data_IF_132820895004
#
_entry.id   IF_132820895004
#
_cell.length_a   1.000
_cell.length_b   1.000
_cell.length_c   1.000
_cell.angle_alpha   90.00
_cell.angle_beta   90.00
_cell.angle_gamma   90.00
#
_symmetry.space_group_name_H-M   'P 1'
#
loop_
_entity.id
_entity.type
_entity.pdbx_description
1 polymer ?
#
# COMPACT_ATOMS: atom_id res chain seq x y z
N UNK A 1 16.64 0.77 11.27
CA UNK A 1 17.40 1.98 12.18
C UNK A 1 16.43 3.02 11.51
N UNK A 2 15.82 3.34 13.02
CA UNK A 2 14.64 4.64 11.77
C UNK A 2 15.55 6.02 12.07
N UNK A 3 15.10 6.48 10.90
CA UNK A 3 15.15 7.79 10.30
C UNK A 3 15.85 8.48 11.22
N UNK A 4 16.62 9.70 10.95
CA UNK A 4 16.51 11.11 12.20
C UNK A 4 15.35 10.97 13.50
N UNK A 5 15.48 10.90 14.19
CA UNK A 5 14.00 11.06 15.04
C UNK A 5 14.04 12.57 15.12
N UNK A 6 12.71 12.79 14.84
CA UNK A 6 12.41 14.66 14.62
C UNK A 6 12.51 14.79 16.62
N UNK A 7 13.24 16.05 16.32
CA UNK A 7 12.95 16.73 17.75
C UNK A 7 11.97 16.54 18.35
N UNK A 8 11.18 17.00 19.69
CA UNK A 8 10.73 16.86 20.41
C UNK A 8 9.25 17.83 20.32
N UNK A 9 9.63 18.94 19.85
CA UNK A 9 9.44 20.10 19.37
C UNK A 9 9.16 20.10 18.22
N UNK A 10 9.79 19.53 17.17
CA UNK A 10 8.81 19.14 15.81
C UNK A 10 7.68 17.93 16.40
N UNK A 11 8.10 16.97 16.47
CA UNK A 11 6.97 16.31 17.17
C UNK A 11 5.78 16.60 17.67
N UNK A 12 5.78 18.01 18.96
CA UNK A 12 4.56 18.78 19.25
C UNK A 12 4.03 19.59 18.59
N UNK A 13 5.04 20.18 18.01
CA UNK A 13 4.47 21.04 16.22
C UNK A 13 3.44 20.27 15.56
N UNK A 14 3.57 19.05 14.91
CA UNK A 14 3.26 18.50 14.53
C UNK A 14 1.72 17.67 14.86
N UNK A 15 2.05 17.34 16.31
CA UNK A 15 0.80 17.01 17.14
C UNK A 15 -0.45 18.39 17.18
N UNK A 16 0.37 19.73 17.53
CA UNK A 16 -0.75 20.48 17.51
C UNK A 16 -1.21 20.83 16.11
N UNK A 17 -0.79 20.70 15.15
CA UNK A 17 -1.11 20.91 13.54
C UNK A 17 -2.12 19.77 12.97
N UNK A 18 -2.08 18.58 13.68
CA UNK A 18 -2.81 17.58 13.54
C UNK A 18 -4.39 17.87 14.14
N UNK A 19 -3.59 18.35 15.48
CA UNK A 19 -4.85 18.34 16.20
C UNK A 19 -5.94 19.81 15.86
N UNK A 20 -5.05 20.47 15.54
CA UNK A 20 -5.75 21.89 15.00
C UNK A 20 -6.89 21.58 13.62
N UNK A 21 -6.79 20.35 12.90
CA UNK A 21 -6.70 19.95 11.85
C UNK A 21 -7.95 19.33 12.19
N UNK A 22 -7.93 18.78 13.00
CA UNK A 22 -9.02 17.56 13.34
C UNK A 22 -8.70 15.91 12.14
N UNK A 23 -7.03 15.49 12.34
CA UNK A 23 -6.47 14.87 11.37
C UNK A 23 -5.73 13.74 12.77
N UNK A 24 -6.85 12.31 12.64
CA UNK A 24 -6.14 11.16 13.09
C UNK A 24 -5.52 10.55 12.38
N UNK A 25 -3.88 10.83 12.75
CA UNK A 25 -2.72 9.61 12.19
C UNK A 25 -2.51 8.91 13.16
N UNK A 26 -2.26 7.72 13.16
CA UNK A 26 -1.73 6.67 13.65
C UNK A 26 0.13 6.75 13.56
N UNK A 27 0.73 6.10 14.46
CA UNK A 27 1.90 6.05 14.87
C UNK A 27 3.26 6.09 13.50
N UNK A 28 2.87 4.93 12.63
CA UNK A 28 3.98 4.53 10.96
C UNK A 28 3.18 5.81 10.06
N UNK A 29 1.76 6.50 10.17
CA UNK A 29 1.73 7.69 9.31
C UNK A 29 2.46 8.76 9.76
N UNK A 30 2.19 9.02 11.02
CA UNK A 30 3.04 10.56 11.99
C UNK A 30 4.92 10.09 11.53
N UNK A 31 5.49 8.86 11.52
CA UNK A 31 6.84 8.99 11.14
C UNK A 31 7.23 9.46 9.93
N UNK A 32 5.95 8.54 9.27
CA UNK A 32 6.17 9.00 7.60
C UNK A 32 5.85 10.06 7.14
N UNK A 33 4.72 11.33 8.14
CA UNK A 33 4.81 12.62 8.11
C UNK A 33 5.56 13.54 8.30
N UNK A 34 7.00 12.95 9.15
CA UNK A 34 7.63 13.66 10.22
C UNK A 34 9.08 13.29 9.15
N UNK A 35 9.07 12.26 8.66
CA UNK A 35 10.06 12.22 7.36
C UNK A 35 9.84 12.78 6.11
N UNK A 36 8.84 13.10 5.64
CA UNK A 36 8.12 14.18 5.20
C UNK A 36 8.80 15.78 4.97
N UNK A 37 8.46 15.91 6.47
CA UNK A 37 8.58 17.14 6.92
C UNK A 37 10.47 17.09 6.99
N UNK A 38 11.02 16.31 7.17
CA UNK A 38 12.54 16.56 7.18
C UNK A 38 12.75 16.63 5.61
N UNK A 39 12.83 16.37 4.73
CA UNK A 39 12.76 15.97 3.86
C UNK A 39 12.44 17.38 2.96
N UNK A 40 11.25 17.66 2.86
CA UNK A 40 10.28 18.87 2.31
C UNK A 40 10.30 19.97 2.70
N UNK A 41 10.69 20.42 4.37
CA UNK A 41 10.17 21.60 5.03
C UNK A 41 8.65 21.18 5.51
N UNK A 42 8.67 22.64 6.64
CA UNK A 42 7.94 22.20 7.74
C UNK A 42 5.90 22.21 7.19
N UNK A 43 5.21 20.71 7.64
CA UNK A 43 4.09 20.72 7.11
C UNK A 43 3.07 22.03 7.51
N UNK A 44 2.06 22.61 6.57
CA UNK A 44 0.88 23.58 6.45
C UNK A 44 -0.60 22.54 6.13
N UNK A 45 -1.57 23.13 7.05
CA UNK A 45 -2.78 22.94 6.41
C UNK A 45 -3.55 23.23 5.09
N UNK A 46 -4.43 23.18 4.31
CA UNK A 46 -5.56 23.27 3.48
C UNK A 46 -4.68 25.20 3.19
N UNK A 47 -3.92 25.41 2.38
CA UNK A 47 -3.50 26.72 2.20
C UNK A 47 -3.03 26.90 0.99
N UNK A 48 -2.95 27.31 -0.17
CA UNK A 48 -2.13 28.35 -1.18
C UNK A 48 -2.17 29.95 -0.35
N UNK A 49 -1.49 29.79 0.60
CA UNK A 49 -0.83 31.50 0.59
C UNK A 49 -0.06 31.82 -0.69
N UNK A 50 -0.15 32.95 -1.45
CA UNK A 50 0.22 33.55 -1.93
C UNK A 50 1.71 33.42 -2.54
N UNK A 51 2.50 32.65 -3.13
CA UNK A 51 3.81 32.20 -3.52
C UNK A 51 3.79 31.36 -3.41
N UNK A 52 5.31 30.88 -4.34
CA UNK A 52 6.06 29.68 -4.33
C UNK A 52 6.31 29.07 -3.35
N UNK A 53 5.60 28.21 -2.66
CA UNK A 53 6.13 26.99 -1.87
C UNK A 53 7.19 26.30 -1.63
N UNK A 54 8.13 25.97 -0.74
CA UNK A 54 8.48 24.45 -0.59
C UNK A 54 7.71 24.47 0.72
N UNK A 55 7.59 22.99 0.71
CA UNK A 55 6.87 22.12 1.90
C UNK A 55 6.44 21.03 1.86
N UNK A 56 5.69 20.39 3.11
CA UNK A 56 4.87 19.54 2.83
C UNK A 56 3.59 20.25 3.01
N UNK A 57 2.80 20.10 2.11
CA UNK A 57 1.32 20.51 2.24
C UNK A 57 -0.10 19.07 2.69
N UNK A 58 -0.51 19.28 3.48
CA UNK A 58 -1.55 18.58 4.09
C UNK A 58 -3.05 18.93 3.96
N UNK A 59 -3.34 18.27 2.51
CA UNK A 59 -5.00 18.37 2.66
C UNK A 59 -6.14 17.73 3.29
N UNK A 60 -6.60 18.53 4.28
CA UNK A 60 -7.71 17.55 5.18
C UNK A 60 -9.27 17.64 4.04
N UNK A 61 -9.54 18.60 2.90
CA UNK A 61 -10.44 18.11 2.16
C UNK A 61 -10.70 18.44 0.71
N UNK A 62 -11.43 17.59 0.24
CA UNK A 62 -11.41 17.18 -1.53
C UNK A 62 -11.99 18.50 -1.97
N UNK A 63 -10.38 18.88 -2.87
CA UNK A 63 -10.91 20.38 -3.69
C UNK A 63 -12.10 20.25 -4.73
N UNK A 64 -12.89 20.65 -4.58
CA UNK A 64 -13.87 20.90 -6.55
C UNK A 64 -12.82 20.64 -7.30
N UNK A 65 -12.91 20.55 -8.83
CA UNK A 65 -12.66 20.25 -9.95
C UNK A 65 -11.56 21.46 -10.15
N UNK A 66 -11.98 22.64 -10.12
CA UNK A 66 -11.36 24.56 -10.12
C UNK A 66 -10.18 23.59 -9.32
N UNK A 67 -10.76 24.37 -8.26
CA UNK A 67 -9.81 24.49 -7.33
C UNK A 67 -8.66 23.49 -7.06
N UNK A 68 -8.73 22.12 -7.49
CA UNK A 68 -7.51 21.15 -7.55
C UNK A 68 -6.63 21.24 -8.98
N UNK A 69 -7.53 22.63 -10.01
CA UNK A 69 -6.09 22.79 -11.30
C UNK A 69 -5.76 23.81 -10.66
N UNK A 70 -5.90 24.63 -9.85
CA UNK A 70 -5.50 25.71 -9.03
C UNK A 70 -4.17 25.27 -8.54
N UNK A 71 -5.23 24.71 -7.45
CA UNK A 71 -3.45 23.61 -6.42
C UNK A 71 -2.93 23.16 -7.36
N UNK A 72 -3.43 22.60 -8.55
CA UNK A 72 -1.79 21.40 -8.69
C UNK A 72 -1.15 22.49 -9.91
N UNK A 73 -1.61 23.48 -10.20
CA UNK A 73 -1.09 24.56 -11.08
C UNK A 73 0.20 25.43 -9.96
N UNK A 74 -0.17 25.14 -8.56
CA UNK A 74 0.32 26.22 -7.57
C UNK A 74 1.92 25.37 -7.04
N UNK A 75 1.89 24.07 -7.45
CA UNK A 75 2.72 22.78 -6.68
C UNK A 75 4.14 23.17 -7.51
N UNK A 76 5.37 22.68 -7.31
CA UNK A 76 6.63 22.61 -7.91
C UNK A 76 7.44 21.40 -7.18
N UNK A 77 8.72 20.94 -7.79
CA UNK A 77 9.10 19.63 -7.05
C UNK A 77 9.84 20.11 -5.88
N UNK A 78 9.87 20.79 -5.49
CA UNK A 78 10.21 21.21 -3.96
C UNK A 78 8.51 20.80 -3.04
N UNK A 79 8.00 20.54 -3.27
CA UNK A 79 6.56 20.02 -2.53
C UNK A 79 6.22 18.80 -2.59
N UNK A 80 6.01 17.99 -1.27
CA UNK A 80 4.79 17.11 -0.90
C UNK A 80 3.27 17.32 -1.10
N UNK A 81 2.49 16.45 -0.97
CA UNK A 81 1.06 16.39 -0.88
C UNK A 81 0.97 15.14 0.43
N UNK A 82 0.38 15.58 0.89
CA UNK A 82 -0.27 14.31 1.98
C UNK A 82 -1.29 14.42 2.36
N UNK A 83 -2.44 13.46 1.98
CA UNK A 83 -3.77 13.54 1.93
C UNK A 83 -4.05 11.98 3.34
N UNK A 84 -4.57 12.92 4.20
CA UNK A 84 -4.73 12.02 5.44
C UNK A 84 -5.86 10.95 5.23
N UNK A 85 -7.17 11.10 4.31
CA UNK A 85 -7.85 10.33 4.08
C UNK A 85 -8.08 9.73 2.39
N UNK A 86 -7.03 9.34 2.52
CA UNK A 86 -6.10 8.78 0.82
C UNK A 86 -7.29 7.68 0.10
N UNK A 87 -8.15 7.21 0.83
CA UNK A 87 -9.19 6.24 0.58
C UNK A 87 -10.23 6.86 0.36
N UNK A 88 -10.56 8.13 0.65
CA UNK A 88 -11.64 8.83 0.11
C UNK A 88 -11.67 9.18 -1.52
N UNK A 89 -12.73 9.26 -2.25
CA UNK A 89 -12.90 8.89 -3.43
C UNK A 89 -12.64 10.99 -4.18
N UNK A 90 -13.38 11.40 -3.37
CA UNK A 90 -13.42 13.02 -3.66
C UNK A 90 -12.07 13.38 -4.18
N UNK A 91 -10.90 13.05 -3.06
CA UNK A 91 -10.06 13.24 -3.86
C UNK A 91 -9.32 12.80 -5.13
N UNK A 92 -9.90 11.98 -5.91
CA UNK A 92 -9.24 11.08 -7.11
C UNK A 92 -8.96 12.50 -8.33
N UNK A 93 -10.06 12.87 -8.43
CA UNK A 93 -9.25 14.23 -9.32
C UNK A 93 -8.02 14.71 -9.26
N UNK A 94 -7.69 14.99 -7.66
CA UNK A 94 -6.23 15.64 -7.46
C UNK A 94 -5.53 14.63 -7.55
N UNK A 95 -5.76 13.40 -7.06
CA UNK A 95 -4.53 12.34 -6.88
C UNK A 95 -4.13 12.07 -8.58
N UNK A 96 -5.41 11.89 -9.58
CA UNK A 96 -5.06 11.66 -10.92
C UNK A 96 -3.66 12.64 -11.64
N UNK A 97 -3.98 13.92 -11.37
CA UNK A 97 -3.47 14.89 -11.70
C UNK A 97 -1.63 14.74 -11.14
N UNK A 98 -1.31 14.27 -9.95
CA UNK A 98 -0.22 13.83 -9.54
C UNK A 98 0.47 12.92 -9.66
N UNK A 99 2.18 12.70 -9.36
CA UNK A 99 2.58 11.53 -8.84
C UNK A 99 2.45 11.36 -7.55
N UNK A 100 1.97 9.86 -7.82
CA UNK A 100 1.59 8.96 -6.26
C UNK A 100 2.94 8.81 -5.66
N UNK A 101 3.77 9.11 -4.81
CA UNK A 101 4.73 8.68 -4.40
C UNK A 101 4.49 7.57 -3.20
N UNK A 102 3.71 6.96 -2.87
CA UNK A 102 3.41 6.09 -1.55
C UNK A 102 1.83 6.42 -1.04
N UNK A 103 1.72 4.94 -0.04
CA UNK A 103 0.71 4.85 0.93
C UNK A 103 0.98 4.51 1.99
N UNK A 104 0.35 4.67 3.36
CA UNK A 104 0.36 4.15 4.95
C UNK A 104 -0.58 3.79 5.13
N UNK A 105 -0.68 1.95 5.36
CA UNK A 105 -1.96 1.95 6.03
C UNK A 105 -2.85 2.27 7.24
N UNK A 106 -4.03 1.94 7.61
CA UNK A 106 -4.77 2.10 8.74
C UNK A 106 -4.25 1.67 9.55
N UNK A 107 -4.06 2.54 10.87
CA UNK A 107 -3.02 2.18 11.87
C UNK A 107 -4.23 1.72 13.01
N UNK A 108 -5.50 0.70 12.68
CA UNK A 108 -6.59 0.10 13.48
C UNK A 108 -7.48 1.84 13.91
N UNK A 109 -7.85 1.77 15.24
CA UNK A 109 -8.81 2.86 15.79
C UNK A 109 -7.63 3.99 15.81
N UNK A 110 -6.55 3.78 16.10
CA UNK A 110 -5.48 5.33 16.09
C UNK A 110 -5.09 6.24 14.89
N UNK A 111 -5.80 5.86 13.57
CA UNK A 111 -5.05 6.07 12.41
C UNK A 111 -6.01 5.56 11.53
N UNK A 112 -7.30 5.31 11.41
CA UNK A 112 -8.18 4.83 10.71
C UNK A 112 -8.54 4.54 9.50
N UNK A 113 -7.89 5.75 8.74
CA UNK A 113 -7.80 6.24 7.38
C UNK A 113 -6.23 6.09 6.74
N UNK A 114 -6.08 5.72 5.35
CA UNK A 114 -5.55 5.56 4.84
C UNK A 114 -4.54 6.62 4.51
N UNK A 115 -3.44 6.78 4.76
CA UNK A 115 -2.43 8.24 4.57
C UNK A 115 -1.74 8.48 2.58
N UNK A 116 -2.15 8.68 2.05
CA UNK A 116 -1.74 8.97 0.59
C UNK A 116 -0.66 10.16 0.87
N UNK A 117 0.46 9.71 0.16
CA UNK A 117 1.05 10.87 -0.41
C UNK A 117 2.07 10.77 -1.49
N UNK A 118 2.39 12.16 -2.48
CA UNK A 118 2.71 12.34 -3.34
C UNK A 118 3.23 14.04 -3.97
N UNK A 119 3.48 13.89 -4.78
CA UNK A 119 3.81 15.61 -5.61
C UNK A 119 3.51 15.71 -6.80
N UNK A 120 4.51 16.28 -7.76
CA UNK A 120 4.77 16.80 -9.24
C UNK A 120 5.90 15.50 -9.60
N UNK A 121 6.65 15.44 -9.14
CA UNK A 121 7.39 14.09 -9.63
C UNK A 121 8.56 13.80 -8.60
N UNK A 122 9.52 12.78 -8.90
CA UNK A 122 10.35 12.19 -8.13
C UNK A 122 11.61 12.96 -7.95
N UNK A 123 12.22 13.98 -8.93
CA UNK A 123 13.05 14.63 -8.89
C UNK A 123 14.32 14.13 -7.76
N UNK A 124 13.16 14.99 -6.89
CA UNK A 124 14.09 15.78 -5.53
C UNK A 124 14.16 14.15 -4.88
N UNK A 125 13.71 13.99 -4.98
CA UNK A 125 14.00 11.88 -3.82
C UNK A 125 14.85 11.87 -4.46
N UNK A 126 15.41 11.50 -6.18
CA UNK A 126 15.67 10.73 -6.95
C UNK A 126 17.26 11.35 -6.44
N UNK A 127 17.34 13.02 -6.66
CA UNK A 127 18.57 13.61 -6.40
C UNK A 127 19.42 13.62 -4.69
N UNK A 128 18.36 13.26 -3.69
CA UNK A 128 18.35 13.05 -2.37
C UNK A 128 18.95 11.29 -1.63
N UNK A 129 18.65 10.37 -2.97
CA UNK A 129 18.46 9.23 -2.39
C UNK A 129 20.16 8.42 -2.90
N UNK A 130 21.29 9.59 -3.67
CA UNK A 130 22.28 9.03 -4.29
C UNK A 130 23.31 8.82 -3.00
N UNK A 131 23.17 10.01 -2.15
CA UNK A 131 23.50 10.28 -0.87
C UNK A 131 23.13 9.08 0.77
N UNK A 132 21.92 8.40 0.03
CA UNK A 132 21.94 7.36 1.24
C UNK A 132 23.29 6.61 1.35
N UNK A 133 22.87 6.19 2.87
CA UNK A 133 24.42 5.28 2.90
C UNK A 133 23.87 4.09 3.56
N UNK A 134 22.24 3.98 3.47
CA UNK A 134 22.12 2.63 3.53
C UNK A 134 21.58 2.07 2.30
N UNK A 135 22.17 1.02 2.04
CA UNK A 135 22.22 -0.21 0.73
C UNK A 135 21.65 -1.44 1.08
N UNK A 136 20.43 -1.91 0.17
CA UNK A 136 20.28 -3.14 0.20
C UNK A 136 21.14 -4.28 -0.22
N UNK A 137 20.68 -6.09 0.15
CA UNK A 137 21.31 -6.62 -0.46
C UNK A 137 20.30 -7.00 -1.76
N UNK A 138 21.06 -6.79 -2.79
CA UNK A 138 20.31 -7.28 -4.05
C UNK A 138 20.00 -8.78 -4.18
N UNK A 139 19.18 -9.06 -4.41
CA UNK A 139 18.50 -10.65 -4.10
C UNK A 139 18.14 -10.92 -5.88
N UNK A 140 18.85 -12.51 -6.23
CA UNK A 140 18.15 -12.44 -7.43
C UNK A 140 18.42 -13.73 -7.95
N UNK A 141 17.70 -15.02 -8.32
CA UNK A 141 17.16 -16.40 -8.62
C UNK A 141 17.36 -16.61 -10.65
N UNK A 142 17.75 -17.39 -11.11
CA UNK A 142 17.06 -18.16 -12.32
C UNK A 142 16.95 -19.75 -12.29
N UNK A 143 16.61 -20.22 -13.57
CA UNK A 143 16.40 -21.70 -13.56
C UNK A 143 17.81 -22.26 -13.80
N UNK A 144 18.17 -23.41 -13.07
CA UNK A 144 19.19 -24.06 -13.19
C UNK A 144 19.33 -24.77 -14.23
N UNK A 145 20.26 -24.82 -15.08
CA UNK A 145 20.69 -25.58 -16.43
C UNK A 145 20.37 -24.62 -17.78
N UNK A 146 19.34 -23.29 -17.38
CA UNK A 146 18.83 -22.39 -18.01
C UNK A 146 20.08 -21.52 -18.72
N UNK A 147 20.09 -20.66 -19.90
CA UNK A 147 20.84 -19.37 -20.85
C UNK A 147 21.36 -18.63 -20.01
N UNK A 148 20.13 -18.47 -18.72
CA UNK A 148 20.64 -17.12 -17.68
C UNK A 148 21.66 -16.83 -17.01
N UNK A 149 22.39 -18.24 -16.79
CA UNK A 149 22.99 -18.14 -15.99
C UNK A 149 24.19 -17.12 -16.87
N UNK A 150 24.28 -17.12 -18.00
CA UNK A 150 25.07 -15.89 -18.34
C UNK A 150 24.36 -14.48 -18.12
N UNK A 151 23.14 -14.56 -18.55
CA UNK A 151 22.39 -12.76 -18.14
C UNK A 151 22.78 -12.51 -16.84
N UNK A 152 22.77 -13.85 -15.79
CA UNK A 152 23.02 -13.22 -14.59
C UNK A 152 24.46 -12.75 -13.83
N UNK A 153 25.25 -12.47 -15.29
CA UNK A 153 26.59 -12.23 -15.34
C UNK A 153 26.70 -10.73 -15.18
N UNK A 154 25.86 -10.22 -16.42
CA UNK A 154 25.97 -8.76 -16.61
C UNK A 154 25.11 -8.15 -15.59
N UNK A 155 23.78 -8.68 -14.82
CA UNK A 155 23.26 -8.29 -13.65
C UNK A 155 24.77 -7.99 -12.23
N UNK A 156 25.45 -9.09 -12.29
CA UNK A 156 26.48 -9.00 -11.38
C UNK A 156 27.70 -8.08 -11.52
N UNK A 157 28.25 -7.92 -12.76
CA UNK A 157 29.05 -6.92 -13.45
C UNK A 157 28.67 -5.16 -12.86
N UNK A 158 27.01 -5.11 -13.30
CA UNK A 158 26.81 -4.08 -13.10
C UNK A 158 26.59 -3.83 -11.84
N UNK A 159 26.28 -4.94 -10.54
CA UNK A 159 26.52 -4.46 -9.19
C UNK A 159 27.50 -4.34 -8.31
N UNK A 160 28.97 -5.29 -9.16
CA UNK A 160 30.18 -4.76 -9.10
C UNK A 160 30.49 -3.38 -8.72
N UNK A 161 30.02 -2.21 -9.97
CA UNK A 161 30.61 -1.36 -10.13
C UNK A 161 29.76 -0.41 -9.69
N UNK A 162 28.78 -0.79 -8.56
CA UNK A 162 28.21 0.49 -7.74
C UNK A 162 28.62 -0.23 -6.60
N UNK A 163 29.58 -1.21 -5.97
CA UNK A 163 29.62 -1.48 -4.83
C UNK A 163 28.42 -2.42 -4.16
N UNK A 164 27.34 -3.26 -4.82
CA UNK A 164 26.43 -3.75 -4.04
C UNK A 164 26.54 -4.67 -3.97
N UNK A 165 26.52 -5.31 -2.64
CA UNK A 165 26.23 -6.75 -1.94
C UNK A 165 25.34 -7.40 -2.63
N UNK A 166 25.56 -8.95 -3.02
CA UNK A 166 24.33 -9.45 -3.84
C UNK A 166 24.48 -10.45 -3.10
N UNK A 167 23.16 -11.49 -3.96
CA UNK A 167 22.94 -12.75 -3.65
C UNK A 167 22.52 -13.20 -4.85
N UNK A 168 23.05 -13.98 -5.89
CA UNK A 168 22.49 -14.39 -6.91
C UNK A 168 22.81 -16.12 -6.90
N UNK A 169 21.59 -16.85 -7.18
CA UNK A 169 21.97 -18.41 -7.42
C UNK A 169 21.46 -19.28 -8.35
N UNK A 170 21.24 -20.17 -9.24
CA UNK A 170 20.68 -21.28 -9.50
C UNK A 170 19.72 -21.69 -8.79
N UNK A 171 18.20 -21.66 -9.02
CA UNK A 171 17.07 -22.23 -8.17
C UNK A 171 16.56 -23.47 -9.30
N UNK A 172 16.38 -24.61 -8.47
CA UNK A 172 15.67 -25.74 -9.82
C UNK A 172 14.41 -25.66 -9.54
N UNK A 173 13.95 -25.37 -10.96
CA UNK A 173 12.66 -25.25 -11.12
C UNK A 173 11.60 -25.75 -11.86
N UNK A 174 10.37 -26.12 -11.45
CA UNK A 174 9.43 -27.26 -11.73
C UNK A 174 9.12 -27.00 -13.03
N UNK A 175 9.17 -26.23 -14.09
CA UNK A 175 9.39 -26.41 -15.79
C UNK A 175 10.60 -25.98 -16.38
N UNK A 176 12.00 -25.89 -15.26
CA UNK A 176 13.34 -26.30 -15.83
C UNK A 176 13.44 -25.17 -17.07
N UNK A 177 12.92 -24.48 -17.52
CA UNK A 177 12.96 -22.41 -18.78
C UNK A 177 12.69 -21.69 -17.86
N UNK A 178 11.83 -21.82 -16.73
CA UNK A 178 11.35 -20.62 -15.54
C UNK A 178 11.00 -20.66 -14.60
N UNK A 179 11.34 -19.53 -13.99
CA UNK A 179 10.85 -19.20 -12.38
C UNK A 179 9.24 -18.85 -12.34
N UNK A 180 8.58 -19.84 -11.44
CA UNK A 180 7.21 -20.26 -10.90
C UNK A 180 7.31 -19.12 -9.87
N UNK A 181 6.10 -17.97 -9.63
CA UNK A 181 5.56 -16.97 -8.64
C UNK A 181 5.69 -17.99 -7.28
N UNK A 182 5.36 -18.87 -7.19
CA UNK A 182 5.40 -19.48 -5.95
C UNK A 182 7.20 -19.49 -5.45
N UNK A 183 7.76 -20.45 -6.34
CA UNK A 183 9.38 -20.67 -6.48
C UNK A 183 10.17 -19.33 -6.18
N UNK A 184 10.00 -18.25 -6.94
CA UNK A 184 10.48 -16.56 -6.66
C UNK A 184 10.23 -16.38 -5.14
N UNK A 185 8.78 -16.94 -4.59
CA UNK A 185 8.53 -16.62 -3.23
C UNK A 185 9.05 -17.14 -2.35
N UNK A 186 9.66 -18.31 -2.09
CA UNK A 186 10.44 -19.30 -1.42
C UNK A 186 11.67 -18.95 -1.75
N UNK A 187 11.98 -18.46 -2.59
CA UNK A 187 13.93 -17.40 -2.74
C UNK A 187 14.17 -16.68 -1.97
N UNK A 188 12.44 -15.58 -1.47
CA UNK A 188 12.68 -14.17 -1.17
C UNK A 188 12.63 -14.63 0.46
N UNK A 189 11.43 -15.41 1.14
CA UNK A 189 11.61 -16.03 1.93
C UNK A 189 12.98 -16.63 2.59
N UNK A 190 13.46 -17.26 1.79
CA UNK A 190 15.11 -18.03 2.07
C UNK A 190 15.95 -16.94 2.12
N UNK A 191 15.99 -15.80 1.30
CA UNK A 191 16.63 -14.42 1.19
C UNK A 191 16.52 -13.75 2.54
N UNK A 192 15.28 -13.71 3.37
CA UNK A 192 14.72 -12.96 4.10
C UNK A 192 14.93 -13.59 5.08
N UNK A 193 15.23 -14.89 5.63
CA UNK A 193 15.61 -15.30 7.07
C UNK A 193 17.37 -15.45 7.11
N UNK A 194 17.83 -15.56 5.91
CA UNK A 194 19.78 -15.57 5.47
C UNK A 194 20.25 -14.04 6.04
N UNK A 195 19.84 -12.55 5.78
CA UNK A 195 20.15 -11.46 5.60
C UNK A 195 19.17 -10.98 6.70
N UNK A 196 19.81 -9.94 7.11
CA UNK A 196 19.39 -9.19 8.47
C UNK A 196 19.63 -7.41 7.47
N UNK A 197 19.92 -7.13 6.53
CA UNK A 197 19.98 -5.72 5.73
C UNK A 197 18.61 -5.91 4.67
N UNK A 198 18.23 -4.75 4.56
CA UNK A 198 17.03 -5.13 3.06
C UNK A 198 17.23 -5.51 1.92
N UNK A 199 16.37 -5.98 1.45
CA UNK A 199 16.32 -6.94 0.25
C UNK A 199 15.75 -5.78 -0.95
N UNK A 200 16.54 -6.06 -1.97
CA UNK A 200 15.91 -5.68 -2.99
C UNK A 200 15.91 -6.78 -4.29
N UNK A 201 14.87 -7.45 -4.46
CA UNK A 201 14.86 -8.45 -5.75
C UNK A 201 14.75 -7.81 -6.96
N UNK A 202 15.83 -7.94 -8.05
CA UNK A 202 16.09 -8.36 -9.19
C UNK A 202 15.99 -9.21 -10.38
N UNK A 203 15.57 -9.13 -11.27
CA UNK A 203 15.58 -10.44 -12.15
C UNK A 203 16.67 -10.36 -13.00
N UNK A 204 16.92 -11.67 -13.10
CA UNK A 204 18.53 -11.99 -13.21
C UNK A 204 18.84 -11.41 -14.95
N UNK A 205 18.27 -10.91 -15.39
CA UNK A 205 18.79 -10.83 -16.88
C UNK A 205 19.05 -9.31 -17.08
N UNK A 206 17.91 -8.50 -15.83
CA UNK A 206 19.03 -7.13 -15.27
C UNK A 206 20.16 -6.26 -15.85
N UNK A 207 20.05 -5.13 -16.36
CA UNK A 207 21.39 -4.29 -15.94
C UNK A 207 20.84 -3.01 -15.10
N UNK A 208 21.96 -3.21 -13.92
CA UNK A 208 21.53 -1.42 -13.12
C UNK A 208 22.44 -0.85 -14.26
N UNK A 209 22.01 0.91 -14.34
CA UNK A 209 22.67 1.35 -14.71
C UNK A 209 22.50 2.82 -13.78
N UNK A 210 22.46 2.64 -13.09
CA UNK A 210 22.36 3.72 -11.73
C UNK A 210 22.29 2.94 -9.80
N UNK A 211 22.75 3.07 -9.01
CA UNK A 211 22.31 2.25 -7.70
C UNK A 211 20.88 2.92 -7.44
N UNK A 212 20.23 1.47 -6.75
CA UNK A 212 18.89 1.45 -6.65
C UNK A 212 18.32 1.79 -5.25
N UNK A 213 19.28 3.29 -5.21
CA UNK A 213 19.02 3.60 -3.81
C UNK A 213 17.62 3.67 -3.18
N UNK A 214 16.73 4.64 -4.17
CA UNK A 214 15.68 4.85 -3.28
C UNK A 214 14.41 4.70 -2.14
N UNK A 215 14.34 3.10 -2.47
CA UNK A 215 13.51 2.64 -1.38
C UNK A 215 14.16 2.69 0.14
N UNK A 216 15.53 2.00 0.39
CA UNK A 216 16.31 2.40 1.38
C UNK A 216 16.88 3.81 1.64
N UNK A 217 16.48 5.30 0.45
CA UNK A 217 16.46 6.07 1.65
C UNK A 217 15.44 6.45 1.69
N UNK A 218 14.46 6.05 1.16
CA UNK A 218 12.70 6.15 1.75
C UNK A 218 12.62 5.24 3.10
N UNK A 219 13.17 4.49 3.51
CA UNK A 219 13.02 3.85 4.71
C UNK A 219 11.67 3.13 4.79
N UNK A 220 11.14 3.47 3.59
CA UNK A 220 9.41 2.16 3.89
C UNK A 220 10.07 0.65 3.43
N UNK A 221 8.29 0.37 4.06
CA UNK A 221 8.46 -1.01 3.81
C UNK A 221 8.90 -1.91 2.78
N UNK A 222 8.00 -1.70 2.15
CA UNK A 222 7.77 -2.39 0.82
C UNK A 222 7.70 -1.26 -0.39
N UNK A 223 8.54 -1.64 -1.25
CA UNK A 223 8.06 -0.60 -2.86
C UNK A 223 8.50 -1.68 -3.92
N UNK A 224 7.62 -1.27 -5.17
CA UNK A 224 7.61 -1.82 -5.95
C UNK A 224 6.93 -0.69 -6.91
N UNK A 225 7.12 -1.51 -8.52
CA UNK A 225 6.42 -0.46 -9.59
C UNK A 225 4.85 -1.12 -10.18
N UNK A 226 4.06 0.32 -10.00
CA UNK A 226 2.52 -0.15 -10.73
C UNK A 226 2.46 -0.33 -12.02
N UNK A 227 2.11 -1.26 -12.77
CA UNK A 227 2.09 -1.15 -13.90
C UNK A 227 0.61 -0.82 -13.81
N UNK A 228 -0.16 -0.10 -15.44
CA UNK A 228 -1.62 0.03 -15.92
C UNK A 228 -2.26 0.73 -14.78
N UNK A 229 -1.64 1.47 -13.57
CA UNK A 229 -2.11 2.06 -12.36
C UNK A 229 -2.27 0.82 -11.38
N UNK A 230 -2.48 -0.22 -11.48
CA UNK A 230 -2.96 -0.96 -10.61
C UNK A 230 -2.63 -2.80 -10.78
N UNK A 231 -1.49 -3.00 -11.72
CA UNK A 231 -0.81 -4.33 -11.93
C UNK A 231 0.12 -4.34 -10.91
N UNK A 232 0.80 -4.79 -10.15
CA UNK A 232 2.30 -4.95 -9.19
C UNK A 232 3.18 -5.80 -10.39
N UNK A 233 4.34 -5.00 -10.15
CA UNK A 233 5.72 -5.84 -11.34
C UNK A 233 6.28 -6.39 -9.73
N UNK A 234 6.78 -7.84 -9.69
CA UNK A 234 7.27 -8.75 -9.15
C UNK A 234 9.23 -8.26 -9.85
N UNK A 235 9.16 -7.80 -10.48
CA UNK A 235 10.33 -7.51 -11.46
C UNK A 235 11.50 -6.67 -10.45
N UNK A 236 10.98 -5.96 -10.00
CA UNK A 236 11.53 -5.44 -8.85
C UNK A 236 11.08 -5.20 -7.65
N UNK A 237 11.29 -5.87 -6.44
CA UNK A 237 10.43 -5.65 -4.81
C UNK A 237 11.60 -5.34 -3.91
N UNK A 238 11.20 -4.58 -3.53
CA UNK A 238 12.15 -4.20 -2.05
C UNK A 238 11.44 -4.19 -0.93
N UNK A 239 11.84 -4.87 0.05
CA UNK A 239 11.59 -5.40 1.15
C UNK A 239 12.32 -4.78 1.86
N UNK A 240 12.10 -3.69 2.63
CA UNK A 240 12.52 -2.85 4.01
C UNK A 240 12.41 -3.98 5.73
N UNK A 241 13.45 -3.82 6.50
CA UNK A 241 13.45 -5.42 7.58
C UNK A 241 12.46 -4.83 8.63
N UNK A 242 11.34 -4.82 8.10
CA UNK A 242 9.74 -4.51 9.01
C UNK A 242 9.34 -5.49 9.07
N UNK A 243 8.01 -5.94 10.33
CA UNK A 243 6.86 -6.75 10.71
C UNK A 243 5.90 -6.82 9.59
N UNK A 244 5.81 -5.59 9.05
CA UNK A 244 4.93 -5.48 7.67
C UNK A 244 5.29 -6.06 6.22
N UNK A 245 7.11 -5.70 6.19
CA UNK A 245 7.53 -6.38 4.72
C UNK A 245 7.72 -7.80 5.28
N UNK A 246 7.89 -8.29 6.57
CA UNK A 246 7.51 -9.92 6.42
C UNK A 246 6.07 -10.30 6.23
N UNK A 247 5.24 -9.60 6.74
CA UNK A 247 3.82 -10.32 6.71
C UNK A 247 3.33 -10.30 4.71
N UNK A 248 3.78 -8.97 4.49
CA UNK A 248 3.75 -9.10 2.76
C UNK A 248 4.27 -10.41 2.24
N UNK A 249 5.52 -10.47 2.65
CA UNK A 249 6.15 -11.92 1.70
C UNK A 249 5.62 -13.12 2.32
N UNK A 250 5.40 -13.45 3.84
CA UNK A 250 4.63 -14.66 3.95
C UNK A 250 3.26 -14.75 3.35
N UNK A 251 2.08 -13.89 3.06
CA UNK A 251 1.11 -13.22 1.84
C UNK A 251 1.01 -13.87 0.92
N UNK A 252 2.32 -13.63 0.22
CA UNK A 252 2.73 -13.90 -1.19
C UNK A 252 3.11 -14.84 -1.11
N UNK A 253 3.78 -15.60 -0.38
CA UNK A 253 4.33 -17.16 -0.14
C UNK A 253 3.22 -17.48 -0.34
N UNK A 254 2.19 -17.18 0.66
CA UNK A 254 1.30 -18.50 1.10
C UNK A 254 0.48 -18.32 -0.44
N UNK A 255 0.28 -17.24 -0.90
CA UNK A 255 -1.14 -17.39 -1.90
C UNK A 255 -0.91 -17.76 -3.36
N UNK A 256 0.70 -17.71 -3.75
CA UNK A 256 1.81 -17.75 -4.61
C UNK A 256 1.44 -19.58 -4.79
N UNK A 257 1.87 -20.26 -3.35
CA UNK A 257 1.82 -21.62 -3.24
C UNK A 257 0.21 -22.18 -3.68
N UNK A 258 -0.70 -21.51 -3.40
CA UNK A 258 -2.49 -21.80 -3.27
C UNK A 258 -2.86 -21.62 -4.62
N UNK A 259 -2.40 -20.42 -5.61
CA UNK A 259 -3.01 -19.98 -6.76
C UNK A 259 -2.17 -19.94 -7.74
N UNK A 260 -0.75 -21.14 -8.09
CA UNK A 260 -0.01 -21.40 -9.14
C UNK A 260 -0.38 -21.42 -10.39
N UNK A 261 -1.55 -20.88 -10.71
CA UNK A 261 -2.08 -20.64 -12.32
C UNK A 261 -2.38 -19.43 -12.48
N UNK A 262 -2.29 -18.43 -11.35
CA UNK A 262 -2.49 -16.95 -10.98
C UNK A 262 -1.08 -16.63 -11.58
N UNK A 263 -1.12 -14.84 -12.68
CA UNK A 263 -0.03 -14.53 -12.92
C UNK A 263 0.65 -13.80 -10.96
N UNK A 264 2.17 -13.67 -10.93
CA UNK A 264 2.47 -12.81 -10.04
C UNK A 264 2.22 -11.67 -9.57
N UNK A 265 1.80 -10.68 -10.48
CA UNK A 265 1.45 -9.16 -10.29
C UNK A 265 -0.15 -9.12 -9.81
N UNK A 266 -0.85 -10.04 -10.00
CA UNK A 266 -2.15 -10.10 -9.04
C UNK A 266 -2.07 -10.60 -8.07
N UNK A 267 -1.09 -11.64 -8.00
CA UNK A 267 -0.53 -12.39 -6.18
C UNK A 267 -0.19 -11.15 -5.36
N UNK A 268 1.03 -10.75 -6.27
CA UNK A 268 1.82 -9.58 -5.50
C UNK A 268 0.39 -8.53 -4.84
N UNK A 269 -0.45 -8.01 -5.44
CA UNK A 269 -1.48 -6.90 -5.41
C UNK A 269 -2.65 -7.58 -3.97
N UNK A 270 -3.27 -8.68 -4.39
CA UNK A 270 -4.06 -9.21 -3.08
C UNK A 270 -2.67 -9.55 -2.02
N UNK A 271 -1.49 -9.70 -1.79
CA UNK A 271 -0.76 -9.76 -1.05
C UNK A 271 -0.38 -8.59 0.08
N UNK A 272 -0.58 -7.33 -1.37
CA UNK A 272 -0.54 -5.95 -0.55
C UNK A 272 -1.70 -5.17 -0.07
N UNK A 273 -2.77 -5.77 -0.55
CA UNK A 273 -4.36 -5.66 -0.36
C UNK A 273 -4.83 -5.93 1.22
N UNK A 274 -4.52 -7.49 1.26
CA UNK A 274 -4.32 -8.27 2.41
C UNK A 274 -3.74 -8.08 3.24
N UNK A 275 -2.45 -7.52 3.94
CA UNK A 275 -1.45 -7.18 4.34
C UNK A 275 -1.79 -5.65 5.00
N UNK A 276 -2.03 -4.89 4.04
CA UNK A 276 -2.28 -3.20 4.47
C UNK A 276 -3.53 -2.95 5.08
N UNK A 277 -4.27 -3.77 5.03
CA UNK A 277 -6.19 -3.97 5.72
C UNK A 277 -5.56 -4.11 7.15
N UNK A 278 -4.90 -5.18 6.97
CA UNK A 278 -4.48 -5.69 8.67
C UNK A 278 -3.18 -4.70 9.79
N UNK A 279 -2.42 -4.28 8.75
CA UNK A 279 -0.94 -3.63 9.46
C UNK A 279 -0.68 -2.29 8.41
N UNK A 280 -0.43 -1.32 8.95
CA UNK A 280 -0.25 0.47 8.78
C UNK A 280 1.15 0.58 7.51
N UNK A 281 0.88 -0.30 6.53
CA UNK A 281 2.07 -1.08 5.33
C UNK A 281 2.61 0.28 4.95
N UNK A 282 4.08 0.37 4.99
CA UNK A 282 4.06 1.95 4.64
C UNK A 282 4.99 1.34 3.38
N UNK A 283 4.15 1.93 1.90
CA UNK A 283 4.20 1.54 0.10
C UNK A 283 4.55 2.36 -0.18
N UNK A 284 6.02 2.45 -1.28
CA UNK A 284 6.38 3.29 -2.23
C UNK A 284 6.39 2.45 -3.46
N UNK A 285 5.56 3.48 -4.22
CA UNK A 285 5.39 3.19 -5.56
C UNK A 285 6.83 3.51 -6.68
N UNK A 286 7.64 2.90 -7.02
CA UNK A 286 8.25 3.08 -7.62
C UNK A 286 8.11 3.92 -9.21
N UNK A 287 8.89 4.88 -9.85
CA UNK A 287 8.80 5.95 -10.68
C UNK A 287 9.08 4.63 -12.18
N UNK A 288 8.21 5.34 -12.89
CA UNK A 288 8.78 4.99 -13.93
C UNK A 288 10.56 4.75 -14.77
N UNK A 289 11.40 5.57 -13.52
CA UNK A 289 12.47 5.65 -14.28
C UNK A 289 13.03 4.59 -13.99
N UNK A 290 12.39 4.69 -12.70
CA UNK A 290 13.22 3.44 -11.85
C UNK A 290 13.21 1.61 -12.78
N UNK A 291 12.23 1.40 -13.44
CA UNK A 291 11.76 0.17 -14.17
C UNK A 291 11.69 0.44 -15.41
N UNK A 292 12.25 0.14 -16.56
CA UNK A 292 12.12 -0.20 -17.87
C UNK A 292 12.46 -1.50 -18.81
N UNK A 293 11.45 -1.63 -20.07
CA UNK A 293 12.04 -2.72 -20.54
C UNK A 293 13.40 -2.55 -22.08
N UNK A 294 13.65 -3.45 -22.07
CA UNK A 294 14.94 -3.04 -23.63
C UNK A 294 14.28 -2.55 -24.43
N UNK A 295 13.81 -1.64 -25.20
CA UNK A 295 13.29 -1.01 -26.21
C UNK A 295 12.07 0.03 -25.96
N UNK A 296 11.74 0.00 -24.75
CA UNK A 296 10.94 0.79 -24.23
C UNK A 296 11.27 1.98 -24.12
N UNK A 297 10.63 3.51 -24.73
CA UNK A 297 11.07 4.76 -24.69
C UNK A 297 11.76 5.19 -23.08
N UNK A 298 11.58 4.78 -22.09
CA UNK A 298 11.75 5.09 -20.83
C UNK A 298 13.33 4.45 -20.83
N UNK A 299 13.82 3.05 -21.04
CA UNK A 299 15.17 2.61 -21.43
C UNK A 299 16.31 3.70 -21.19
N UNK A 300 16.40 4.63 -21.53
CA UNK A 300 17.22 5.56 -21.77
C UNK A 300 17.67 5.92 -20.44
N UNK A 301 16.57 6.22 -19.52
CA UNK A 301 16.95 6.76 -18.46
C UNK A 301 16.67 5.93 -17.28
N UNK A 302 16.34 4.77 -17.41
CA UNK A 302 15.94 3.77 -16.64
C UNK A 302 17.24 2.96 -15.61
N UNK A 303 16.94 3.28 -14.11
CA UNK A 303 17.86 2.80 -12.95
C UNK A 303 18.03 1.86 -13.30
N UNK A 304 17.03 0.40 -13.51
CA UNK A 304 17.17 -0.91 -13.42
C UNK A 304 16.76 -1.14 -15.37
N UNK A 305 17.40 -1.48 -15.84
CA UNK A 305 16.48 -1.93 -17.11
C UNK A 305 17.18 -3.63 -17.36
N UNK A 306 15.45 -4.31 -17.62
CA UNK A 306 15.16 -5.39 -17.92
C UNK A 306 15.25 -6.33 -19.35
N UNK A 307 15.79 -6.89 -19.76
CA UNK A 307 16.05 -7.62 -20.95
C UNK A 307 14.60 -8.62 -21.39
N UNK A 308 14.55 -9.16 -20.95
CA UNK A 308 13.11 -9.92 -20.97
C UNK A 308 12.10 -9.17 -21.50
N UNK A 309 11.06 -9.51 -22.69
CA UNK A 309 9.65 -8.75 -23.04
C UNK A 309 8.70 -9.48 -21.63
N UNK A 310 7.80 -8.80 -21.08
CA UNK A 310 7.05 -8.88 -20.33
C UNK A 310 5.80 -10.10 -20.58
N UNK A 311 5.46 -11.14 -20.30
CA UNK A 311 4.93 -12.21 -20.59
C UNK A 311 3.30 -12.12 -19.39
N UNK A 312 2.43 -12.90 -19.69
CA UNK A 312 1.12 -13.46 -19.19
C UNK A 312 1.31 -14.16 -17.96
N UNK A 313 2.41 -14.37 -17.98
CA UNK A 313 2.58 -15.11 -16.03
C UNK A 313 3.23 -13.65 -15.17
N UNK A 314 3.43 -12.86 -15.90
CA UNK A 314 3.90 -11.66 -14.79
C UNK A 314 2.58 -10.90 -14.97
N UNK A 315 1.89 -10.12 -16.46
CA UNK A 315 0.95 -9.27 -16.17
C UNK A 315 -0.63 -10.10 -16.59
N UNK A 316 -1.41 -9.43 -16.53
CA UNK A 316 -2.36 -10.23 -16.90
C UNK A 316 -2.58 -10.06 -19.12
N UNK A 317 -3.28 -11.40 -19.10
CA UNK A 317 -3.09 -11.55 -20.55
C UNK A 317 -4.07 -10.96 -21.29
N UNK A 318 -5.18 -10.53 -20.46
CA UNK A 318 -6.50 -9.60 -21.70
C UNK A 318 -7.05 -8.62 -20.56
N UNK A 319 -6.73 -6.87 -21.64
CA UNK A 319 -7.79 -5.86 -21.08
C UNK A 319 -8.84 -5.87 -20.62
N UNK A 320 -9.47 -7.10 -21.28
CA UNK A 320 -11.18 -7.77 -20.59
C UNK A 320 -11.08 -8.40 -19.62
N UNK A 321 -10.31 -9.14 -18.97
CA UNK A 321 -10.41 -9.40 -17.46
C UNK A 321 -9.95 -8.45 -16.41
N UNK A 322 -8.85 -7.42 -16.78
CA UNK A 322 -8.79 -6.64 -15.83
C UNK A 322 -10.35 -5.37 -15.88
N UNK A 323 -11.08 -5.17 -16.87
CA UNK A 323 -12.73 -5.27 -16.30
C UNK A 323 -13.19 -6.04 -15.38
N UNK A 324 -13.01 -7.17 -15.65
CA UNK A 324 -13.45 -8.25 -14.73
C UNK A 324 -13.35 -8.47 -13.28
N UNK A 325 -12.17 -7.57 -12.98
CA UNK A 325 -11.16 -7.79 -11.90
C UNK A 325 -10.37 -6.67 -11.67
N UNK A 326 -11.37 -5.29 -11.99
CA UNK A 326 -10.61 -4.01 -11.34
C UNK A 326 -11.53 -3.35 -10.24
N UNK A 327 -12.41 -4.27 -9.66
CA UNK A 327 -13.30 -4.05 -8.39
C UNK A 327 -12.48 -4.35 -7.04
N UNK A 328 -11.51 -3.55 -7.07
CA UNK A 328 -11.23 -3.28 -5.61
C UNK A 328 -10.37 -2.05 -5.11
N UNK A 329 -11.00 -0.87 -4.97
CA UNK A 329 -10.32 0.32 -4.56
C UNK A 329 -9.42 0.33 -3.50
N UNK A 330 -8.07 0.92 -3.30
CA UNK A 330 -7.74 1.78 -2.02
C UNK A 330 -6.60 2.74 -2.87
N UNK A 331 -6.12 3.48 -1.95
CA UNK A 331 -5.39 4.96 -2.79
C UNK A 331 -5.47 4.74 -4.09
N UNK A 332 -7.35 5.37 -4.74
CA UNK A 332 -6.31 5.51 -5.99
C UNK A 332 -7.31 4.45 -7.16
N UNK A 333 -7.64 3.55 -6.78
CA UNK A 333 -8.86 2.50 -6.80
C UNK A 333 -9.79 2.01 -7.82
N UNK A 334 -10.34 1.24 -7.94
CA UNK A 334 -11.86 0.51 -8.63
C UNK A 334 -13.14 -0.06 -7.53
N UNK A 335 -14.26 0.08 -6.72
CA UNK A 335 -15.16 -0.21 -6.11
C UNK A 335 -14.54 -1.35 -5.13
N UNK A 336 -15.12 -2.21 -4.44
CA UNK A 336 -14.88 -2.17 -2.99
C UNK A 336 -14.96 -4.21 -2.62
N UNK A 337 -13.90 -4.94 -3.11
CA UNK A 337 -14.10 -6.82 -2.49
C UNK A 337 -13.36 -6.83 -1.16
N UNK A 338 -12.15 -5.98 -0.87
CA UNK A 338 -11.55 -6.26 -0.35
C UNK A 338 -11.67 -5.24 1.27
N UNK A 339 -11.79 -5.78 1.90
CA UNK A 339 -11.72 -4.52 3.39
C UNK A 339 -10.90 -3.99 3.47
N UNK A 340 -11.32 -3.00 3.74
CA UNK A 340 -10.27 -1.83 3.71
C UNK A 340 -9.24 -1.59 4.73
N UNK A 341 -9.90 -2.21 5.83
CA UNK A 341 -8.93 -2.21 7.37
C UNK A 341 -9.88 -3.63 7.80
N UNK A 342 -8.63 -4.28 8.32
CA UNK A 342 -8.99 -5.21 9.62
C UNK A 342 -8.77 -4.95 10.54
N UNK A 343 -9.68 -5.47 11.86
CA UNK A 343 -9.29 -5.24 13.10
C UNK A 343 -9.62 -6.61 13.76
N UNK A 344 -8.23 -6.69 14.88
CA UNK A 344 -9.03 -8.36 15.66
C UNK A 344 -8.67 -7.78 17.33
N UNK A 345 -9.42 -8.32 17.72
CA UNK A 345 -9.39 -8.20 19.31
C UNK A 345 -8.87 -9.69 20.16
N UNK A 346 -8.40 -9.45 21.26
CA UNK A 346 -8.25 -10.85 22.32
C UNK A 346 -9.31 -11.77 22.49
N UNK A 347 -10.39 -11.64 22.22
CA UNK A 347 -11.88 -12.04 22.28
C UNK A 347 -11.60 -13.89 21.99
N UNK A 348 -11.65 -14.53 22.67
CA UNK A 348 -11.96 -16.36 22.16
C UNK A 348 -12.76 -16.80 21.54
N UNK A 349 -13.53 -16.14 20.84
CA UNK A 349 -14.64 -16.48 19.66
C UNK A 349 -14.47 -16.60 18.62
N UNK A 350 -15.23 -16.86 17.92
CA UNK A 350 -14.37 -17.30 16.28
C UNK A 350 -15.55 -16.34 15.49
N UNK A 351 -16.11 -15.59 16.03
CA UNK A 351 -16.92 -15.16 15.31
C UNK A 351 -16.60 -13.63 14.66
N UNK A 352 -16.34 -13.06 13.39
CA UNK A 352 -16.40 -12.00 12.80
C UNK A 352 -17.61 -11.02 12.20
N UNK A 353 -17.19 -9.74 12.37
CA UNK A 353 -18.24 -8.97 11.99
C UNK A 353 -17.91 -8.14 10.71
N UNK A 354 -18.88 -8.00 9.76
CA UNK A 354 -18.43 -7.37 8.33
C UNK A 354 -19.02 -5.72 8.36
N UNK A 355 -18.89 -4.50 8.64
CA UNK A 355 -19.21 -3.54 8.14
C UNK A 355 -18.65 -3.04 6.84
N UNK A 356 -19.92 -2.41 6.49
CA UNK A 356 -20.52 -2.13 5.30
C UNK A 356 -20.52 -0.74 4.87
N UNK A 357 -19.71 0.85 4.70
CA UNK A 357 -20.01 1.96 4.66
C UNK A 357 -20.93 1.96 3.38
N UNK A 358 -21.98 2.47 3.11
CA UNK A 358 -22.64 2.14 2.10
C UNK A 358 -22.47 4.05 1.27
N UNK A 359 -22.37 4.55 -0.06
CA UNK A 359 -22.50 5.32 -0.74
C UNK A 359 -21.38 6.28 -0.39
N UNK A 360 -20.24 5.81 0.01
CA UNK A 360 -19.32 6.46 -0.15
C UNK A 360 -19.12 7.93 -1.19
N UNK A 361 -18.95 7.27 -2.68
CA UNK A 361 -18.90 8.20 -3.61
C UNK A 361 -20.16 9.71 -3.26
N UNK A 362 -21.21 9.74 -2.48
CA UNK A 362 -22.37 10.48 -2.54
C UNK A 362 -22.66 10.86 -1.20
N UNK A 363 -21.45 11.09 -0.42
CA UNK A 363 -21.19 11.39 0.83
C UNK A 363 -20.53 12.27 0.91
N UNK A 364 -20.70 12.94 2.28
CA UNK A 364 -19.45 14.20 2.38
C UNK A 364 -18.36 13.73 3.07
N UNK A 365 -17.41 14.14 3.03
CA UNK A 365 -15.57 13.32 2.89
C UNK A 365 -16.07 13.83 4.96
N UNK A 366 -16.41 14.89 5.04
CA UNK A 366 -16.17 14.79 6.42
C UNK A 366 -16.81 13.80 7.99
N UNK A 367 -18.14 13.21 6.91
CA UNK A 367 -19.28 12.65 7.46
C UNK A 367 -18.82 10.95 7.05
N UNK A 368 -18.30 10.91 6.14
CA UNK A 368 -17.41 9.20 5.53
C UNK A 368 -16.35 8.81 6.52
N UNK A 369 -15.39 10.33 6.97
CA UNK A 369 -14.32 10.15 7.79
C UNK A 369 -15.24 9.69 9.18
N UNK A 370 -15.34 10.85 10.16
CA UNK A 370 -16.33 10.62 11.49
C UNK A 370 -16.93 9.33 11.49
N UNK A 371 -17.58 8.76 10.84
CA UNK A 371 -18.30 7.01 10.74
C UNK A 371 -17.01 6.37 10.90
N UNK A 372 -15.90 6.29 10.00
CA UNK A 372 -15.33 5.49 9.88
C UNK A 372 -14.29 5.57 11.37
N UNK A 373 -13.91 6.60 11.98
CA UNK A 373 -13.47 6.88 13.20
C UNK A 373 -14.83 6.77 14.15
N UNK A 374 -16.02 6.52 13.93
CA UNK A 374 -16.94 5.91 15.38
C UNK A 374 -16.85 4.25 14.98
N UNK A 375 -16.74 4.11 13.87
CA UNK A 375 -17.05 2.54 13.73
C UNK A 375 -15.73 1.78 14.63
N UNK A 376 -14.81 2.12 14.14
CA UNK A 376 -13.32 1.49 14.87
C UNK A 376 -12.87 2.00 16.00
N UNK A 377 -13.53 3.27 16.37
CA UNK A 377 -13.54 3.36 18.04
C UNK A 377 -14.61 2.63 18.70
N UNK A 378 -15.55 2.70 18.20
CA UNK A 378 -16.60 1.45 19.33
C UNK A 378 -15.81 0.11 19.33
N UNK A 379 -15.36 -0.74 18.03
CA UNK A 379 -14.91 -1.90 17.92
C UNK A 379 -13.74 -1.72 18.88
N UNK A 380 -12.90 -0.89 19.03
CA UNK A 380 -11.86 -0.80 20.10
C UNK A 380 -11.90 -0.88 21.51
N UNK A 381 -13.05 0.21 21.54
CA UNK A 381 -14.22 0.31 23.32
C UNK A 381 -14.69 -1.06 23.89
N UNK A 382 -15.46 -1.27 22.76
CA UNK A 382 -16.24 -3.07 23.16
C UNK A 382 -16.28 -3.09 21.87
N UNK A 383 -15.72 -4.35 21.33
CA UNK A 383 -16.11 -5.14 19.97
C UNK A 383 -16.93 -6.38 20.20
N UNK A 384 -18.07 -6.05 21.29
CA UNK A 384 -19.02 -7.18 21.47
C UNK A 384 -18.95 -8.96 21.48
N UNK A 385 -17.95 -9.11 22.19
CA UNK A 385 -17.78 -10.44 21.27
C UNK A 385 -17.48 -11.22 20.08
N UNK A 386 -16.86 -10.36 18.67
CA UNK A 386 -16.39 -10.87 17.99
C UNK A 386 -14.44 -10.51 17.69
N UNK A 387 -14.78 -11.40 17.13
CA UNK A 387 -12.57 -10.87 17.13
C UNK A 387 -11.81 -10.25 16.13
N UNK A 388 -12.74 -10.15 15.25
CA UNK A 388 -12.07 -9.64 14.10
C UNK A 388 -13.45 -8.95 13.99
N UNK A 389 -13.50 -7.31 13.22
CA UNK A 389 -13.90 -7.02 12.35
C UNK A 389 -13.08 -5.99 10.98
N UNK A 390 -14.18 -6.21 9.59
CA UNK A 390 -13.73 -6.24 8.29
C UNK A 390 -14.55 -4.65 8.32
N UNK A 391 -13.97 -3.94 7.86
CA UNK A 391 -14.17 -2.56 7.64
C UNK A 391 -14.13 -2.55 5.85
N UNK A 392 -15.66 -2.05 5.07
CA UNK A 392 -15.54 -2.33 3.65
C UNK A 392 -16.12 -0.61 3.32
N UNK A 393 -15.41 -0.06 2.46
CA UNK A 393 -15.80 1.03 2.01
C UNK A 393 -16.55 1.36 0.62
N UNK A 394 -17.88 0.81 0.48
CA UNK A 394 -18.68 0.74 -0.65
C UNK A 394 -18.76 2.27 -1.56
N UNK A 395 -18.01 2.94 -2.52
CA UNK A 395 -18.33 3.79 -3.17
C UNK A 395 -19.71 3.60 -4.23
N UNK A 396 -19.84 2.51 -4.64
CA UNK A 396 -21.72 2.34 -5.78
C UNK A 396 -22.29 1.37 -5.09
N UNK A 397 -23.34 1.31 -5.33
CA UNK A 397 -24.13 0.01 -5.18
C UNK A 397 -23.99 -1.68 -5.44
N UNK A 398 -23.12 -1.53 -6.69
CA UNK A 398 -22.38 -2.73 -6.81
C UNK A 398 -21.39 -3.67 -5.77
N UNK A 399 -21.09 -2.25 -5.47
CA UNK A 399 -19.72 -2.69 -4.46
C UNK A 399 -20.38 -3.28 -3.05
N UNK A 400 -21.27 -3.06 -2.83
CA UNK A 400 -22.07 -3.47 -1.61
C UNK A 400 -22.81 -4.48 -1.83
N UNK A 401 -23.01 -5.40 -2.95
CA UNK A 401 -23.67 -6.92 -3.44
C UNK A 401 -22.15 -7.40 -3.24
N UNK A 402 -20.77 -7.08 -4.01
CA UNK A 402 -19.85 -8.38 -3.65
C UNK A 402 -19.34 -7.92 -2.16
N UNK A 403 -19.35 -6.77 -1.42
CA UNK A 403 -18.89 -6.98 0.01
C UNK A 403 -19.85 -7.84 0.83
N UNK A 404 -21.38 -7.73 0.36
CA UNK A 404 -22.29 -8.67 1.59
C UNK A 404 -21.64 -10.25 1.10
N UNK A 405 -21.82 -10.40 -0.38
CA UNK A 405 -21.50 -11.75 -1.03
C UNK A 405 -20.05 -12.47 0.18
N UNK A 406 -18.86 -11.72 -0.22
CA UNK A 406 -17.75 -11.90 0.08
C UNK A 406 -17.70 -12.25 1.84
N UNK A 407 -18.42 -11.29 2.72
CA UNK A 407 -19.02 -11.71 4.16
C UNK A 407 -19.58 -12.58 4.51
N UNK A 408 -20.29 -13.30 4.15
CA UNK A 408 -21.26 -14.14 3.60
C UNK A 408 -20.34 -15.23 3.69
N UNK A 409 -19.85 -15.49 3.47
CA UNK A 409 -18.52 -16.04 2.56
C UNK A 409 -17.69 -17.04 3.91
N UNK A 410 -17.26 -15.60 4.61
CA UNK A 410 -16.66 -15.41 5.88
C UNK A 410 -16.46 -15.71 7.36
N UNK A 411 -18.18 -16.40 7.19
CA UNK A 411 -18.89 -16.70 8.57
C UNK A 411 -19.18 -15.21 9.31
N UNK A 412 -19.11 -14.14 8.75
CA UNK A 412 -19.06 -12.85 9.34
C UNK A 412 -20.39 -12.31 9.58
N UNK A 413 -21.00 -11.85 10.53
CA UNK A 413 -21.86 -11.08 10.47
C UNK A 413 -22.01 -10.19 9.91
N UNK A 414 -23.08 -9.30 9.16
CA UNK A 414 -23.09 -8.16 8.32
C UNK A 414 -23.79 -6.85 8.68
N UNK A 415 -22.98 -6.04 8.50
CA UNK A 415 -23.74 -4.59 9.47
C UNK A 415 -24.08 -3.76 8.09
N UNK A 416 -24.80 -2.84 7.96
CA UNK A 416 -24.35 -2.01 6.85
C UNK A 416 -24.99 -0.57 7.58
N UNK A 417 -23.66 0.28 7.11
CA UNK A 417 -23.87 1.77 7.85
C UNK A 417 -23.55 3.01 6.99
N UNK A 418 -24.43 3.85 7.10
CA UNK A 418 -24.67 4.91 6.29
C UNK A 418 -23.54 5.97 6.75
N UNK A 419 -22.59 6.71 6.27
CA UNK A 419 -22.38 7.87 6.11
C UNK A 419 -22.99 9.09 7.36
N UNK A 420 -22.45 9.84 8.51
CA UNK A 420 -22.88 10.39 9.54
C UNK A 420 -24.03 9.68 10.34
N UNK A 421 -24.32 8.14 10.11
CA UNK A 421 -25.05 7.46 11.22
C UNK A 421 -24.21 7.64 12.66
N UNK A 422 -25.19 7.99 13.36
CA UNK A 422 -24.40 8.13 14.85
C UNK A 422 -24.38 5.98 15.44
N UNK A 423 -23.27 5.86 15.80
CA UNK A 423 -22.70 4.92 16.45
C UNK A 423 -22.12 5.44 17.91
N UNK A 424 -22.67 4.65 18.91
CA UNK A 424 -22.47 4.20 20.15
C UNK A 424 -20.73 3.72 20.16
N UNK A 425 -20.83 3.98 21.50
CA UNK A 425 -19.42 3.17 21.84
C UNK A 425 -19.54 1.50 22.14
N UNK A 426 -20.46 0.86 22.63
CA UNK A 426 -21.36 -0.58 22.90
C UNK A 426 -21.90 -0.89 21.66
N UNK A 427 -22.00 -0.50 20.27
CA UNK A 427 -22.70 -0.81 19.16
C UNK A 427 -22.48 -2.39 18.59
N UNK A 428 -21.39 -2.69 19.34
CA UNK A 428 -21.13 -3.96 18.76
C UNK A 428 -22.10 -5.27 19.80
N UNK A 429 -21.84 -4.46 21.17
CA UNK A 429 -22.40 -5.39 22.42
C UNK A 429 -23.67 -5.21 21.99
N UNK A 430 -24.41 -4.05 22.01
CA UNK A 430 -25.86 -4.54 21.91
C UNK A 430 -25.89 -4.84 20.62
N UNK A 431 -25.72 -4.96 19.19
CA UNK A 431 -25.55 -5.96 18.28
C UNK A 431 -25.87 -7.44 18.76
N UNK A 432 -24.82 -7.58 19.14
CA UNK A 432 -24.99 -9.43 19.58
C UNK A 432 -25.93 -9.46 21.08
N UNK A 433 -26.46 -8.48 21.41
CA UNK A 433 -27.62 -9.08 22.28
C UNK A 433 -29.00 -9.36 21.33
N UNK A 434 -28.91 -8.22 20.53
CA UNK A 434 -30.38 -8.23 19.46
C UNK A 434 -30.38 -9.45 18.79
N UNK A 435 -29.08 -10.24 18.70
CA UNK A 435 -29.08 -11.74 17.92
C UNK A 435 -29.50 -12.47 18.81
N UNK A 436 -29.19 -12.51 20.35
CA UNK A 436 -29.19 -13.79 20.95
C UNK A 436 -30.50 -13.62 21.64
N UNK A 437 -31.48 -12.55 21.81
CA UNK A 437 -32.76 -12.47 21.87
C UNK A 437 -33.41 -13.06 20.86
N UNK A 438 -33.21 -12.77 19.24
CA UNK A 438 -33.76 -12.89 17.91
C UNK A 438 -33.79 -14.75 18.09
N UNK A 439 -32.50 -15.19 18.14
CA UNK A 439 -32.48 -16.56 17.86
C UNK A 439 -33.06 -16.97 19.33
N UNK A 440 -33.02 -16.36 20.12
CA UNK A 440 -33.94 -17.42 21.18
C UNK A 440 -35.44 -17.42 21.20
N UNK A 441 -35.68 -16.55 20.70
CA UNK A 441 -37.18 -16.36 20.03
C UNK A 441 -37.81 -17.17 18.73
N UNK A 442 -36.54 -18.04 18.37
CA UNK A 442 -36.77 -19.11 16.56
C UNK A 442 -36.76 -20.23 17.67
N UNK A 443 -35.97 -20.53 18.77
CA UNK A 443 -35.64 -21.63 19.30
C UNK A 443 -36.39 -22.14 20.34
N UNK A 444 -37.22 -20.94 21.14
CA UNK A 444 -38.60 -21.20 22.58
C UNK A 444 -39.31 -19.67 21.78
N UNK A 445 -40.35 -20.53 20.39
CA UNK A 445 -41.26 -19.63 20.37
C UNK A 445 -42.63 -19.35 21.59
#
# INVERSE_FOLDING_TARGET
MRGTKLTDETRATLGRLLQSGGIRLGEAQRDRLGWLAGQYGAPALDGVPDGRRNGVVILKEPPSGAAAELFYRSLNPGCALVIPRGENPGFDFLKSKLTEFGTVGPCGADGPHEMWWGGIGWSKLLSAADSSTLRPRIVSCYPRGSGEATAALALRHSLERFDLACHIEPVEAQLGDRILCFEKAEFMMRMWNKYREPLLFVEAGAVLREAPLLPSFLGCDVALHKWNRWEMSGRTLYLGRTKAAEMMLRTWQQLAASYPAIWEGYLLDQAWSLTSSQVPLDTVWLPRSYHALKGDLGASRATILHDQQTTTLELGPDPGFASMVRAARRAGRTGARDAFMVMTSKTGTGNGIAAILLNVSASDAGAVAATVEAVTGAYAADCGGYSRLELSLCAWQDDVGAAREAAAQAPCRILEIAPGQHIANDFFAAHASDEALTTARHIFP
#
